data_IF_647679517142
#
_entry.id   IF_647679517142
#
_cell.length_a   1.000
_cell.length_b   1.000
_cell.length_c   1.000
_cell.angle_alpha   90.00
_cell.angle_beta   90.00
_cell.angle_gamma   90.00
#
_symmetry.space_group_name_H-M   'P 1'
#
loop_
_entity.id
_entity.type
_entity.pdbx_description
1 polymer ?
#
# COMPACT_ATOMS: atom_id res chain seq x y z
N UNK A 1 11.00 31.11 -26.19
CA UNK A 1 10.98 29.31 -25.40
C UNK A 1 9.45 29.31 -24.43
N UNK A 2 8.69 28.16 -25.23
CA UNK A 2 7.61 27.93 -24.72
C UNK A 2 7.26 27.38 -23.48
N UNK A 3 7.07 27.49 -22.50
CA UNK A 3 7.02 27.25 -20.81
C UNK A 3 6.02 25.81 -21.27
N UNK A 4 6.83 24.83 -21.29
CA UNK A 4 6.08 23.45 -20.74
C UNK A 4 5.11 23.63 -19.44
N UNK A 5 3.73 23.70 -19.89
CA UNK A 5 3.25 23.39 -18.95
C UNK A 5 3.21 22.20 -18.19
N UNK A 6 3.71 22.10 -17.22
CA UNK A 6 4.22 20.66 -15.94
C UNK A 6 2.80 20.46 -15.44
N UNK A 7 1.89 19.85 -16.85
CA UNK A 7 1.07 19.14 -16.22
C UNK A 7 0.80 18.11 -14.74
N UNK A 8 0.27 18.91 -14.30
CA UNK A 8 0.55 18.31 -12.39
C UNK A 8 -0.08 17.48 -12.45
N UNK A 9 0.05 16.10 -12.58
CA UNK A 9 -0.70 15.03 -12.51
C UNK A 9 -0.72 14.00 -11.37
N UNK A 10 -2.35 13.54 -10.50
CA UNK A 10 -1.77 13.11 -9.82
C UNK A 10 -2.84 11.82 -9.61
N UNK A 11 -1.82 10.89 -8.98
CA UNK A 11 -2.56 9.65 -9.36
C UNK A 11 -3.20 8.82 -7.89
N UNK A 12 -4.53 8.53 -7.80
CA UNK A 12 -4.46 7.65 -6.90
C UNK A 12 -4.84 6.36 -7.31
N UNK A 13 -4.08 5.25 -6.47
CA UNK A 13 -4.76 3.95 -6.38
C UNK A 13 -5.45 3.05 -5.15
N UNK A 14 -6.04 2.20 -5.70
CA UNK A 14 -6.98 1.86 -4.41
C UNK A 14 -7.01 0.57 -4.31
N UNK A 15 -7.02 -0.54 -3.23
CA UNK A 15 -6.73 -1.69 -3.06
C UNK A 15 -5.97 -2.28 -2.07
N UNK A 16 -5.30 -3.25 -2.15
CA UNK A 16 -4.21 -3.92 -1.07
C UNK A 16 -3.24 -3.13 -0.55
N UNK A 17 -2.75 -3.23 0.55
CA UNK A 17 -1.56 -2.89 0.75
C UNK A 17 -1.16 -4.16 2.20
N UNK A 18 -0.09 -4.72 1.57
CA UNK A 18 0.01 -5.94 3.12
C UNK A 18 1.35 -6.04 3.60
N UNK A 19 1.55 -7.00 4.06
CA UNK A 19 3.15 -7.82 4.45
C UNK A 19 3.39 -8.57 3.96
N UNK A 20 4.27 -8.73 2.95
CA UNK A 20 5.38 -9.85 2.53
C UNK A 20 6.35 -10.29 4.08
N UNK A 21 5.91 -11.48 4.24
CA UNK A 21 6.40 -11.80 5.29
C UNK A 21 7.95 -13.31 4.61
N UNK A 22 8.49 -12.84 4.16
CA UNK A 22 9.47 -13.14 2.93
C UNK A 22 10.78 -14.27 4.09
N UNK A 23 10.66 -15.37 4.31
CA UNK A 23 11.96 -15.81 4.67
C UNK A 23 12.89 -15.95 4.02
N UNK A 24 14.04 -15.39 5.01
CA UNK A 24 15.54 -14.52 4.82
C UNK A 24 16.46 -15.74 5.04
N UNK A 25 15.90 -16.73 5.80
CA UNK A 25 17.22 -17.62 6.50
C UNK A 25 16.98 -18.70 7.52
N UNK A 26 17.73 -19.09 8.20
CA UNK A 26 17.82 -19.51 9.71
C UNK A 26 18.90 -19.00 10.45
N UNK A 27 18.13 -18.79 11.85
CA UNK A 27 19.37 -17.89 12.99
C UNK A 27 19.79 -19.37 13.49
N UNK A 28 21.11 -18.74 14.35
CA UNK A 28 21.97 -19.69 15.13
C UNK A 28 21.51 -20.95 15.75
N UNK A 29 19.94 -21.02 16.20
CA UNK A 29 19.37 -22.42 16.02
C UNK A 29 18.41 -22.73 15.68
N UNK A 30 18.67 -22.65 14.54
CA UNK A 30 17.88 -22.99 13.55
C UNK A 30 16.49 -22.50 13.49
N UNK A 31 15.82 -21.37 14.21
CA UNK A 31 15.02 -20.80 13.57
C UNK A 31 14.85 -20.23 12.08
N UNK A 32 13.62 -20.12 11.72
CA UNK A 32 13.16 -19.67 10.18
C UNK A 32 12.92 -18.17 10.24
N UNK A 33 13.87 -17.62 9.68
CA UNK A 33 14.09 -15.60 10.34
C UNK A 33 12.87 -15.25 9.08
N UNK A 34 12.27 -14.27 8.78
CA UNK A 34 11.47 -13.77 8.10
C UNK A 34 11.55 -12.16 8.16
N UNK A 35 11.58 -11.63 7.12
CA UNK A 35 11.40 -10.12 6.63
C UNK A 35 10.02 -9.36 6.77
N UNK A 36 9.92 -8.94 7.14
CA UNK A 36 8.42 -7.74 7.06
C UNK A 36 8.61 -7.04 5.97
N UNK A 37 8.34 -7.08 4.77
CA UNK A 37 8.25 -6.45 3.66
C UNK A 37 7.20 -5.78 3.34
N UNK A 38 6.89 -4.64 2.96
CA UNK A 38 5.77 -3.68 2.46
C UNK A 38 5.68 -4.30 1.10
N UNK A 39 4.06 -4.36 0.86
CA UNK A 39 3.73 -5.00 -0.71
C UNK A 39 2.62 -4.72 -0.89
N UNK A 40 1.52 -5.32 -1.85
CA UNK A 40 0.44 -5.18 -2.36
C UNK A 40 0.51 -3.93 -3.47
N UNK A 41 -0.15 -4.90 -4.52
CA UNK A 41 0.09 -3.86 -6.41
C UNK A 41 -0.11 -2.40 -6.00
N UNK A 42 -1.29 -2.51 -5.53
CA UNK A 42 -1.63 -1.30 -5.44
C UNK A 42 -1.41 0.18 -4.86
N UNK A 43 -0.25 -0.73 -3.66
CA UNK A 43 0.55 0.25 -3.14
C UNK A 43 2.13 0.36 -3.76
N UNK A 44 2.26 -0.65 -4.12
CA UNK A 44 3.48 -0.57 -4.79
C UNK A 44 3.68 0.14 -6.28
N UNK A 45 2.46 0.60 -6.87
CA UNK A 45 2.20 1.26 -7.75
C UNK A 45 2.30 2.68 -7.28
N UNK A 46 1.57 3.08 -6.32
CA UNK A 46 1.82 4.66 -5.66
C UNK A 46 3.05 5.07 -5.51
N UNK A 47 3.74 3.86 -5.06
CA UNK A 47 5.05 4.36 -4.20
C UNK A 47 6.13 4.56 -5.43
N UNK A 48 5.84 3.70 -6.57
CA UNK A 48 6.92 4.11 -7.75
C UNK A 48 6.24 5.29 -8.68
N UNK A 49 5.25 5.54 -8.83
CA UNK A 49 4.68 7.04 -8.88
C UNK A 49 5.55 7.90 -8.71
N UNK A 50 5.14 7.84 -7.17
CA UNK A 50 5.73 9.23 -6.25
C UNK A 50 7.05 9.02 -6.61
N UNK A 51 8.21 7.32 -6.51
CA UNK A 51 9.36 8.19 -7.04
C UNK A 51 9.99 8.39 -8.57
N UNK A 52 8.98 8.77 -9.13
CA UNK A 52 9.18 9.49 -10.86
C UNK A 52 8.47 10.97 -10.39
N UNK A 53 8.24 10.79 -9.56
CA UNK A 53 7.89 12.40 -9.45
C UNK A 53 6.20 12.71 -9.19
N UNK A 54 5.49 12.11 -9.89
CA UNK A 54 4.08 12.00 -9.59
C UNK A 54 3.43 11.97 -8.43
N UNK A 55 2.69 12.97 -7.92
CA UNK A 55 1.89 13.14 -7.10
C UNK A 55 0.90 11.94 -7.05
N UNK A 56 0.79 11.31 -5.68
CA UNK A 56 0.07 10.13 -5.46
C UNK A 56 -0.46 10.06 -4.10
N UNK A 57 -1.92 9.38 -4.17
CA UNK A 57 -2.56 9.07 -2.90
C UNK A 57 -2.95 7.73 -2.81
N UNK A 58 -3.28 6.79 -2.03
CA UNK A 58 -3.49 5.66 -1.99
C UNK A 58 -4.81 5.43 -0.87
N UNK A 59 -5.64 4.51 -1.35
CA UNK A 59 -6.90 4.82 -0.85
C UNK A 59 -6.99 2.88 -0.29
N UNK A 60 -6.74 2.43 0.54
CA UNK A 60 -6.73 0.90 1.14
C UNK A 60 -7.28 0.80 3.05
N UNK A 61 -6.90 -0.02 3.31
CA UNK A 61 -7.51 -0.34 4.97
C UNK A 61 -6.35 -1.50 5.37
N UNK A 62 -5.93 -0.98 6.50
CA UNK A 62 -5.25 -1.98 7.53
C UNK A 62 -5.94 -2.36 8.68
N UNK A 63 -5.49 -3.73 9.44
CA UNK A 63 -5.76 -3.53 10.97
C UNK A 63 -5.31 -2.63 11.78
N UNK A 64 -6.09 -2.73 13.23
CA UNK A 64 -4.77 -1.87 14.79
C UNK A 64 -4.22 -3.18 14.74
N UNK A 65 -2.75 -2.82 14.08
CA UNK A 65 -1.57 -4.06 14.37
C UNK A 65 -0.76 -3.49 14.54
N UNK A 66 0.31 -3.81 14.88
CA UNK A 66 2.30 -3.96 14.63
C UNK A 66 2.27 -3.61 13.32
N UNK A 67 1.84 -4.52 12.56
CA UNK A 67 1.71 -4.09 10.70
C UNK A 67 1.68 -3.26 10.17
N UNK A 68 0.03 -2.85 10.72
CA UNK A 68 -0.48 -1.64 9.94
C UNK A 68 0.36 -0.05 10.30
N UNK A 69 1.50 -0.30 11.05
CA UNK A 69 2.35 1.47 11.49
C UNK A 69 3.50 0.78 10.58
N UNK A 70 4.12 -0.27 10.25
CA UNK A 70 5.25 0.07 8.78
C UNK A 70 4.29 0.26 7.75
N UNK A 71 3.09 -0.41 7.06
CA UNK A 71 2.76 0.31 6.32
C UNK A 71 2.44 1.66 6.54
N UNK A 72 2.11 2.14 7.12
CA UNK A 72 1.86 3.58 7.16
C UNK A 72 2.95 4.45 7.19
N UNK A 73 3.85 3.76 8.18
CA UNK A 73 5.47 4.76 7.83
C UNK A 73 6.08 4.53 6.28
N UNK A 74 5.83 3.69 5.57
CA UNK A 74 6.38 3.26 4.60
C UNK A 74 5.35 4.15 3.59
N UNK A 75 4.03 4.50 3.58
CA UNK A 75 3.75 5.27 2.72
C UNK A 75 4.02 6.40 3.25
N UNK A 76 4.13 7.00 3.93
CA UNK A 76 4.26 8.48 4.87
C UNK A 76 6.13 8.69 4.07
N UNK A 77 7.17 7.42 4.27
CA UNK A 77 8.20 7.84 4.09
C UNK A 77 8.92 7.93 2.49
N UNK A 78 7.70 7.68 1.56
CA UNK A 78 7.94 7.70 -0.09
C UNK A 78 6.74 9.24 -0.62
N UNK A 79 6.45 9.67 0.68
CA UNK A 79 5.28 11.15 0.49
C UNK A 79 3.79 10.95 -0.32
N UNK A 80 3.58 9.13 0.04
CA UNK A 80 2.60 9.07 -0.73
C UNK A 80 1.08 9.56 0.34
N UNK A 81 0.21 10.41 0.23
CA UNK A 81 -1.01 10.61 1.01
C UNK A 81 -1.75 9.43 0.92
N UNK A 82 -1.79 9.39 2.10
CA UNK A 82 -2.42 8.36 2.82
C UNK A 82 -4.00 8.58 3.74
N UNK A 83 -4.25 9.89 2.98
CA UNK A 83 -5.45 10.35 3.75
C UNK A 83 -6.94 9.37 3.78
N UNK A 84 -6.52 8.54 2.28
CA UNK A 84 -7.72 7.30 2.23
C UNK A 84 -7.30 6.36 3.14
N UNK A 85 -6.93 6.08 3.59
CA UNK A 85 -5.82 4.77 4.48
C UNK A 85 -6.91 4.59 5.56
N UNK A 86 -7.93 3.96 5.73
CA UNK A 86 -8.63 3.18 6.99
C UNK A 86 -7.78 2.33 7.86
N UNK A 87 -8.07 2.34 9.08
CA UNK A 87 -7.41 1.48 10.04
C UNK A 87 -8.90 0.64 10.78
N UNK A 88 -8.89 -0.73 10.75
CA UNK A 88 -10.34 -1.40 11.20
C UNK A 88 -9.66 -2.07 12.38
N UNK A 89 -10.44 -2.00 13.36
CA UNK A 89 -10.31 -3.23 14.66
C UNK A 89 -11.15 -4.29 14.48
N UNK A 90 -11.70 -4.91 12.48
CA UNK A 90 -12.64 -5.79 12.78
C UNK A 90 -11.50 -7.14 11.77
N UNK A 91 -10.80 -6.75 11.58
CA UNK A 91 -9.73 -7.60 10.53
C UNK A 91 -8.32 -7.04 11.07
N UNK A 92 -7.17 -8.03 11.14
CA UNK A 92 -5.71 -8.03 11.01
C UNK A 92 -4.93 -7.67 9.00
N UNK A 93 -4.40 -6.46 9.84
CA UNK A 93 -3.35 -6.50 8.44
C UNK A 93 -3.12 -7.96 7.59
N UNK A 94 -3.53 -8.26 6.73
CA UNK A 94 -2.82 -8.87 5.77
C UNK A 94 -1.48 -9.39 5.55
N UNK A 95 -1.24 -10.66 5.64
CA UNK A 95 0.25 -11.11 5.40
C UNK A 95 0.22 -12.04 4.71
N UNK A 96 1.10 -12.07 3.58
CA UNK A 96 1.19 -13.02 2.59
C UNK A 96 2.96 -13.80 3.20
N UNK A 97 2.69 -15.17 3.44
CA UNK A 97 4.42 -15.26 3.30
C UNK A 97 4.61 -16.26 2.60
N UNK A 98 5.91 -15.77 2.37
CA UNK A 98 6.38 -16.60 0.95
C UNK A 98 7.65 -16.83 1.17
N UNK A 99 7.78 -18.43 1.23
CA UNK A 99 8.58 -19.43 1.26
C UNK A 99 9.48 -19.94 -0.26
N UNK A 100 10.39 -19.76 0.02
CA UNK A 100 11.13 -20.38 -1.28
C UNK A 100 11.94 -21.76 -0.97
N UNK A 101 11.60 -23.07 -1.97
CA UNK A 101 11.91 -24.78 -1.74
C UNK A 101 13.52 -24.61 -1.73
N UNK A 102 14.21 -25.63 -1.92
CA UNK A 102 15.46 -26.22 -2.57
C UNK A 102 15.66 -25.89 -4.23
N UNK A 103 14.97 -25.61 -4.64
CA UNK A 103 14.72 -25.65 -6.40
C UNK A 103 14.41 -24.55 -6.34
N UNK A 104 14.31 -23.10 -5.01
CA UNK A 104 14.30 -21.86 -5.96
C UNK A 104 13.15 -21.35 -6.33
N UNK A 105 11.81 -22.14 -6.33
CA UNK A 105 10.98 -21.50 -6.16
C UNK A 105 9.77 -21.28 -5.16
N UNK A 106 9.21 -20.40 -5.62
CA UNK A 106 8.46 -19.01 -4.27
C UNK A 106 7.05 -20.20 -4.28
N UNK A 107 6.74 -20.23 -2.87
CA UNK A 107 5.31 -20.69 -2.89
C UNK A 107 5.09 -19.14 -1.80
N UNK A 108 3.51 -19.07 -1.93
CA UNK A 108 2.77 -17.93 -1.16
C UNK A 108 1.65 -18.46 -0.43
N UNK A 109 1.73 -18.31 1.03
CA UNK A 109 0.21 -18.49 1.69
C UNK A 109 0.08 -16.91 2.43
N UNK A 110 -1.49 -16.81 1.92
CA UNK A 110 -1.97 -15.50 2.48
C UNK A 110 -2.85 -16.04 3.85
N UNK A 111 -2.62 -14.78 4.92
CA UNK A 111 -3.26 -14.90 6.52
C UNK A 111 -4.39 -13.87 6.15
N UNK A 112 -5.46 -14.66 5.58
CA UNK A 112 -6.20 -13.45 5.39
C UNK A 112 -8.05 -14.41 5.54
N UNK A 113 -8.37 -13.94 6.72
CA UNK A 113 -10.09 -14.65 6.84
C UNK A 113 -10.76 -13.66 7.81
N UNK A 114 -11.10 -12.77 7.19
CA UNK A 114 -10.89 -11.98 6.50
C UNK A 114 -9.94 -10.97 6.25
N UNK A 115 -9.16 -10.53 5.66
CA UNK A 115 -7.80 -9.63 6.14
C UNK A 115 -8.36 -8.16 5.79
N UNK A 116 -7.47 -6.98 6.31
CA UNK A 116 -8.39 -5.70 6.93
C UNK A 116 -8.75 -4.89 5.21
N UNK A 117 -7.68 -5.45 4.48
CA UNK A 117 -7.75 -4.67 3.09
C UNK A 117 -8.83 -5.26 2.02
N UNK A 118 -9.73 -6.36 2.48
CA UNK A 118 -11.05 -6.31 2.38
C UNK A 118 -11.98 -5.95 2.49
N UNK A 119 -11.87 -5.15 3.57
CA UNK A 119 -12.74 -4.00 4.42
C UNK A 119 -12.85 -2.48 4.16
N UNK A 120 -12.19 -2.22 2.83
CA UNK A 120 -12.49 -0.94 2.06
C UNK A 120 -14.00 -0.51 2.18
N UNK A 121 -14.42 0.33 3.65
CA UNK A 121 -15.56 1.34 3.05
C UNK A 121 -15.38 2.16 1.73
N UNK A 122 -16.96 1.95 1.40
CA UNK A 122 -17.29 2.27 -0.07
C UNK A 122 -17.94 3.95 0.45
N UNK A 123 -18.06 4.60 1.45
CA UNK A 123 -18.10 5.99 1.52
C UNK A 123 -16.37 6.47 1.20
N UNK A 124 -15.47 6.01 2.20
CA UNK A 124 -14.11 6.63 2.35
C UNK A 124 -13.66 6.46 0.60
N UNK A 125 -13.68 5.00 0.39
CA UNK A 125 -13.21 4.89 -1.35
C UNK A 125 -14.03 6.42 -2.18
N UNK A 126 -14.92 6.64 -2.25
CA UNK A 126 -15.86 7.17 -2.92
C UNK A 126 -15.57 8.60 -2.18
N UNK A 127 -15.07 9.05 -1.55
CA UNK A 127 -14.81 10.38 -0.82
C UNK A 127 -13.35 10.64 -1.33
N UNK A 128 -12.39 9.84 -1.36
CA UNK A 128 -11.24 10.20 -1.72
C UNK A 128 -11.05 10.15 -3.97
N UNK A 129 -12.17 9.27 -4.27
CA UNK A 129 -11.71 9.58 -5.42
C UNK A 129 -12.41 10.94 -5.91
N UNK A 130 -14.02 11.36 -5.35
CA UNK A 130 -14.53 12.25 -5.42
C UNK A 130 -13.74 13.58 -5.16
N UNK A 131 -12.77 13.98 -3.97
CA UNK A 131 -11.74 14.81 -3.57
C UNK A 131 -11.08 14.82 -4.73
N UNK A 132 -10.25 13.96 -4.86
CA UNK A 132 -9.39 13.90 -6.63
C UNK A 132 -9.69 14.36 -6.99
N UNK A 133 -11.22 13.83 -7.94
CA UNK A 133 -11.59 14.94 -8.64
C UNK A 133 -11.80 16.24 -8.49
N UNK A 134 -12.34 16.85 -7.44
CA UNK A 134 -12.83 18.29 -7.43
C UNK A 134 -11.17 18.83 -7.14
N UNK A 135 -10.26 18.35 -6.76
CA UNK A 135 -9.63 19.06 -7.01
C UNK A 135 -8.63 19.13 -8.38
N UNK A 136 -8.79 18.20 -9.04
CA UNK A 136 -8.51 18.49 -10.60
C UNK A 136 -9.22 19.47 -11.34
N UNK A 137 -10.56 19.60 -10.83
CA UNK A 137 -11.38 20.71 -11.18
C UNK A 137 -11.29 21.95 -10.82
N UNK A 138 -10.86 22.01 -9.91
CA UNK A 138 -10.70 23.49 -9.28
C UNK A 138 -9.52 23.91 -9.82
N UNK A 139 -8.32 23.22 -10.05
CA UNK A 139 -7.21 23.98 -10.75
C UNK A 139 -7.67 24.11 -12.03
N UNK A 140 -8.70 23.48 -12.79
CA UNK A 140 -8.63 23.63 -14.35
C UNK A 140 -9.26 24.74 -14.47
N UNK A 141 -9.94 25.34 -13.78
CA UNK A 141 -11.07 26.69 -13.60
C UNK A 141 -10.36 27.67 -12.81
N UNK A 142 -9.34 27.58 -12.18
CA UNK A 142 -8.31 28.76 -11.32
C UNK A 142 -7.27 29.16 -12.10
#
# INVERSE_FOLDING_TARGET
>A
MKEEKSINMKITTIGEILIDMTQTGTDANGNAVFAAIPGGAPANLAVAARKLGVETAFVGCVGNDAFSRILQDTLKHYDVDASGLQVTDHADTTLAVVTVDSSGERSFSFCRKPGADTQIGRRKALAAIVGGLYWLIGKAIG
#
